data_IF_364217352582
#
_entry.id   IF_364217352582
#
_cell.length_a   1.000
_cell.length_b   1.000
_cell.length_c   1.000
_cell.angle_alpha   90.00
_cell.angle_beta   90.00
_cell.angle_gamma   90.00
#
_symmetry.space_group_name_H-M   'P 1'
#
loop_
_entity.id
_entity.type
_entity.pdbx_description
1 polymer ?
#
# COMPACT_ATOMS: atom_id res chain seq x y z
N UNK A 1 -21.03 -7.48 -16.55
CA UNK A 1 -20.31 -6.15 -16.56
C UNK A 1 -21.44 -4.71 -17.49
N UNK A 2 -21.17 -3.73 -17.24
CA UNK A 2 -22.17 -2.90 -17.73
C UNK A 2 -21.15 -1.65 -18.66
N UNK A 3 -21.79 -1.49 -19.52
CA UNK A 3 -20.90 -0.73 -20.75
C UNK A 3 -20.09 0.55 -19.73
N UNK A 4 -20.67 1.02 -18.98
CA UNK A 4 -19.86 1.90 -17.82
C UNK A 4 -18.55 1.71 -17.35
N UNK A 5 -18.86 0.42 -16.66
CA UNK A 5 -17.84 -0.10 -15.85
C UNK A 5 -16.45 -0.58 -16.35
N UNK A 6 -17.04 -0.99 -17.99
CA UNK A 6 -16.09 -1.73 -18.79
C UNK A 6 -15.01 -0.17 -19.36
N UNK A 7 -15.37 0.90 -19.91
CA UNK A 7 -15.13 2.13 -20.33
C UNK A 7 -14.27 2.78 -19.13
N UNK A 8 -14.57 2.57 -17.77
CA UNK A 8 -14.34 2.98 -16.60
C UNK A 8 -13.03 2.17 -16.55
N UNK A 9 -13.24 0.71 -16.32
CA UNK A 9 -11.83 -0.17 -16.71
C UNK A 9 -10.73 0.20 -17.56
N UNK A 10 -11.00 0.47 -19.08
CA UNK A 10 -10.43 0.55 -20.34
C UNK A 10 -9.24 2.09 -20.07
N UNK A 11 -10.10 3.20 -19.22
CA UNK A 11 -9.61 4.50 -19.15
C UNK A 11 -8.39 3.84 -18.14
N UNK A 12 -8.40 3.51 -16.93
CA UNK A 12 -7.77 2.78 -15.40
C UNK A 12 -6.60 2.43 -16.79
N UNK A 13 -6.79 1.89 -17.62
CA UNK A 13 -5.84 0.83 -18.50
C UNK A 13 -5.40 1.68 -19.68
N UNK A 14 -5.56 2.65 -19.33
CA UNK A 14 -4.40 3.78 -20.28
C UNK A 14 -3.46 4.17 -19.39
N UNK A 15 -3.38 4.45 -17.96
CA UNK A 15 -2.82 4.51 -16.86
C UNK A 15 -1.24 3.79 -16.91
N UNK A 16 -1.52 2.73 -17.22
CA UNK A 16 -0.83 1.49 -16.89
C UNK A 16 0.02 1.29 -18.23
N UNK A 17 -0.53 1.70 -19.63
CA UNK A 17 0.13 2.10 -20.79
C UNK A 17 0.61 3.43 -20.88
N UNK A 18 0.41 4.07 -20.66
CA UNK A 18 1.50 5.54 -20.34
C UNK A 18 2.51 5.56 -19.68
N UNK A 19 2.45 4.62 -18.34
CA UNK A 19 3.56 4.33 -17.48
C UNK A 19 4.49 3.52 -18.05
N UNK A 20 4.23 2.16 -18.92
CA UNK A 20 4.56 1.60 -20.03
C UNK A 20 5.67 2.27 -20.91
N UNK A 21 4.77 3.09 -21.51
CA UNK A 21 5.09 4.01 -22.65
C UNK A 21 6.78 4.69 -22.18
N UNK A 22 6.55 5.38 -21.25
CA UNK A 22 7.34 6.42 -20.41
C UNK A 22 8.62 5.40 -20.25
N UNK A 23 8.37 4.37 -19.54
CA UNK A 23 9.31 3.46 -19.10
C UNK A 23 10.37 3.01 -20.64
N UNK A 24 9.47 2.65 -21.94
CA UNK A 24 10.72 2.77 -22.83
C UNK A 24 10.72 3.93 -23.77
N UNK A 25 10.46 4.97 -23.26
CA UNK A 25 11.12 5.81 -23.67
C UNK A 25 12.64 6.39 -22.81
N UNK A 26 12.81 5.55 -21.75
CA UNK A 26 13.91 5.81 -21.13
C UNK A 26 13.60 7.40 -19.92
N UNK A 27 12.49 6.99 -19.70
CA UNK A 27 11.89 8.54 -18.72
C UNK A 27 11.36 7.79 -17.20
N UNK A 28 12.89 7.51 -16.82
CA UNK A 28 13.16 6.56 -15.47
C UNK A 28 12.38 7.18 -14.74
N UNK A 29 12.83 8.98 -14.06
CA UNK A 29 12.00 9.19 -13.46
C UNK A 29 10.61 9.05 -13.34
N UNK A 30 9.63 9.55 -14.57
CA UNK A 30 8.67 9.59 -14.80
C UNK A 30 7.50 8.16 -14.28
N UNK A 31 8.46 7.37 -14.38
CA UNK A 31 7.78 5.87 -14.74
C UNK A 31 7.75 5.54 -13.19
N UNK A 32 9.19 5.88 -12.60
CA UNK A 32 9.16 5.56 -10.70
C UNK A 32 8.12 6.35 -10.05
N UNK A 33 7.41 7.97 -10.46
CA UNK A 33 7.20 8.48 -9.71
C UNK A 33 5.66 8.09 -10.19
N UNK A 34 4.97 7.42 -11.69
CA UNK A 34 3.99 6.39 -11.78
C UNK A 34 3.59 5.35 -10.95
N UNK A 35 4.13 4.84 -10.43
CA UNK A 35 4.72 3.64 -9.82
C UNK A 35 4.76 4.19 -8.65
N UNK A 36 4.93 4.82 -8.10
CA UNK A 36 5.15 4.85 -6.46
C UNK A 36 3.18 5.36 -6.12
N UNK A 37 2.97 6.67 -7.06
CA UNK A 37 1.34 7.32 -6.67
C UNK A 37 1.02 5.96 -7.17
N UNK A 38 1.03 4.78 -8.24
CA UNK A 38 -0.22 4.15 -8.07
C UNK A 38 -0.50 3.20 -6.98
N UNK A 39 0.96 2.34 -6.41
CA UNK A 39 1.03 1.43 -5.42
C UNK A 39 0.89 2.24 -4.35
N UNK A 40 1.16 3.27 -3.79
CA UNK A 40 0.54 4.49 -2.47
C UNK A 40 -1.08 4.45 -2.56
N UNK A 41 -1.23 5.29 -3.03
CA UNK A 41 -2.50 5.50 -4.02
C UNK A 41 -3.64 4.12 -3.78
N UNK A 42 -3.32 2.98 -4.47
CA UNK A 42 -4.26 1.75 -3.65
C UNK A 42 -3.74 0.90 -2.45
N UNK A 43 -2.80 1.08 -1.93
CA UNK A 43 -2.71 0.42 -0.60
C UNK A 43 -3.18 1.66 0.45
N UNK A 44 -3.52 2.94 -0.17
CA UNK A 44 -4.02 4.00 0.57
C UNK A 44 -6.00 4.15 0.80
N UNK A 45 -5.96 4.19 -0.53
CA UNK A 45 -7.49 3.64 -0.44
C UNK A 45 -7.96 2.36 -0.11
N UNK A 46 -7.33 1.07 -0.06
CA UNK A 46 -7.99 0.08 0.09
C UNK A 46 -7.73 -0.01 1.75
N UNK A 47 -6.93 1.24 2.77
CA UNK A 47 -6.83 1.42 4.15
C UNK A 47 -8.49 2.14 4.52
N UNK A 48 -8.14 2.89 3.78
CA UNK A 48 -9.46 4.05 3.74
C UNK A 48 -10.72 3.07 3.77
N UNK A 49 -11.29 2.42 2.52
CA UNK A 49 -12.48 1.21 2.39
C UNK A 49 -12.60 0.03 3.81
N UNK A 50 -11.36 -0.31 4.49
CA UNK A 50 -11.44 -0.80 5.61
C UNK A 50 -11.75 0.19 6.76
N UNK A 51 -11.75 1.39 7.07
CA UNK A 51 -11.79 2.24 8.04
C UNK A 51 -13.85 2.58 7.96
N UNK A 52 -14.25 2.92 7.21
CA UNK A 52 -15.11 3.47 6.49
C UNK A 52 -16.26 2.32 6.46
N UNK A 53 -15.53 0.76 5.93
CA UNK A 53 -16.64 -0.77 5.60
C UNK A 53 -18.18 -0.26 4.85
N UNK A 54 -18.04 1.08 4.10
CA UNK A 54 -19.42 1.17 3.41
C UNK A 54 -19.08 0.31 2.41
N UNK A 55 -20.38 -0.83 2.52
CA UNK A 55 -20.75 -1.95 1.65
C UNK A 55 -21.03 -1.24 0.28
N UNK A 56 -20.69 -2.36 -0.67
CA UNK A 56 -21.19 -2.54 -2.21
C UNK A 56 -22.29 -3.39 -2.07
N UNK A 57 -23.50 -3.55 -2.86
CA UNK A 57 -24.55 -4.63 -3.05
C UNK A 57 -23.84 -5.28 -3.99
N UNK A 58 -22.99 -4.96 -5.33
CA UNK A 58 -22.59 -5.68 -6.89
C UNK A 58 -21.24 -6.24 -7.04
N UNK A 59 -20.41 -6.99 -5.72
CA UNK A 59 -19.05 -7.35 -6.24
C UNK A 59 -18.81 -8.23 -4.76
N UNK A 60 -18.30 -9.35 -5.27
CA UNK A 60 -17.72 -10.05 -4.00
C UNK A 60 -16.23 -9.97 -3.93
N UNK A 61 -15.76 -9.25 -4.69
CA UNK A 61 -14.14 -9.46 -5.02
C UNK A 61 -13.82 -7.95 -4.53
N UNK A 62 -14.62 -6.81 -4.16
CA UNK A 62 -14.39 -5.61 -3.76
C UNK A 62 -15.66 -5.25 -3.34
N UNK A 63 -15.76 -5.51 -1.80
CA UNK A 63 -17.30 -5.30 -1.09
C UNK A 63 -17.28 -4.07 -0.82
N UNK A 64 -16.67 -2.94 -0.97
CA UNK A 64 -16.25 -1.82 0.15
C UNK A 64 -16.63 -1.04 -1.34
N UNK A 65 -17.45 0.19 -0.97
CA UNK A 65 -17.81 1.06 -2.14
C UNK A 65 -17.16 2.72 -2.19
N UNK A 66 -16.69 3.22 -0.66
CA UNK A 66 -15.90 3.86 -0.14
C UNK A 66 -14.75 3.77 -0.02
N UNK A 67 -13.49 4.82 -0.43
CA UNK A 67 -13.88 5.54 -1.30
C UNK A 67 -13.64 5.04 -2.97
N UNK A 68 -14.33 5.69 -4.01
CA UNK A 68 -14.05 5.00 -5.45
C UNK A 68 -12.64 4.95 -5.82
N UNK A 69 -11.75 3.60 -5.61
CA UNK A 69 -10.30 3.57 -6.09
C UNK A 69 -10.18 4.19 -7.33
N UNK A 70 -11.35 3.67 -8.13
CA UNK A 70 -11.02 3.98 -10.11
C UNK A 70 -10.58 6.01 -10.21
N UNK A 71 -11.47 6.09 -9.26
CA UNK A 71 -10.92 8.18 -9.37
C UNK A 71 -10.04 8.30 -8.50
N UNK A 72 -9.72 7.74 -7.45
CA UNK A 72 -8.49 7.82 -6.46
C UNK A 72 -7.29 7.71 -7.42
N UNK A 73 -7.12 6.24 -8.54
CA UNK A 73 -5.94 5.95 -9.12
C UNK A 73 -5.67 6.95 -10.46
N UNK A 74 -7.08 7.39 -10.83
CA UNK A 74 -7.14 8.03 -12.06
C UNK A 74 -6.64 9.71 -12.17
N UNK A 75 -6.07 9.88 -10.89
CA UNK A 75 -5.59 11.46 -10.56
C UNK A 75 -4.25 11.48 -10.71
N UNK A 76 -3.72 10.43 -10.99
CA UNK A 76 -2.13 9.75 -11.28
C UNK A 76 -1.68 10.92 -12.82
N UNK A 77 -2.41 10.40 -13.79
CA UNK A 77 -2.21 11.66 -14.81
C UNK A 77 -1.95 13.16 -14.55
N UNK A 78 -2.85 13.67 -13.78
CA UNK A 78 -2.62 14.79 -13.39
C UNK A 78 -1.70 15.23 -12.35
N UNK A 79 -1.24 14.22 -11.44
CA UNK A 79 0.10 14.23 -10.88
C UNK A 79 1.53 14.64 -11.64
N UNK A 80 1.65 13.37 -12.84
CA UNK A 80 2.49 13.06 -13.72
C UNK A 80 2.68 14.37 -14.32
N UNK A 81 1.73 14.47 -15.34
CA UNK A 81 1.92 15.70 -15.92
C UNK A 81 1.70 17.25 -15.57
N UNK A 82 1.24 17.59 -14.93
CA UNK A 82 0.51 18.84 -14.03
C UNK A 82 -0.35 19.29 -15.21
N UNK A 83 -0.94 18.66 -16.12
CA UNK A 83 -1.73 19.38 -16.90
C UNK A 83 -3.59 19.11 -16.60
N UNK A 84 -4.15 19.96 -16.31
CA UNK A 84 -5.49 20.10 -15.63
C UNK A 84 -6.94 19.49 -16.59
N UNK A 85 -6.20 19.17 -17.93
CA UNK A 85 -7.25 18.07 -18.82
C UNK A 85 -7.61 17.30 -18.22
N UNK A 86 -6.40 16.38 -17.07
CA UNK A 86 -5.99 15.21 -16.69
C UNK A 86 -7.09 15.01 -15.32
N UNK A 87 -7.34 16.21 -14.79
CA UNK A 87 -7.99 16.36 -13.84
C UNK A 87 -9.36 16.16 -14.19
N UNK A 88 -9.26 16.86 -15.27
CA UNK A 88 -10.72 16.33 -16.19
C UNK A 88 -11.45 14.84 -16.56
N UNK A 89 -10.33 14.26 -17.05
CA UNK A 89 -10.16 12.68 -17.01
C UNK A 89 -10.65 12.07 -15.87
N UNK A 90 -9.96 12.51 -14.42
CA UNK A 90 -10.37 11.75 -13.34
C UNK A 90 -11.95 11.79 -12.96
N UNK A 91 -12.46 13.16 -13.28
CA UNK A 91 -13.99 13.62 -13.10
C UNK A 91 -14.63 12.44 -13.93
N UNK A 92 -14.84 12.54 -15.37
CA UNK A 92 -14.89 11.46 -15.93
C UNK A 92 -15.21 10.14 -15.44
N UNK A 93 -13.72 9.46 -14.78
CA UNK A 93 -13.82 8.28 -14.88
C UNK A 93 -14.66 7.66 -13.69
N UNK A 94 -14.84 9.12 -13.20
CA UNK A 94 -15.93 8.94 -11.49
C UNK A 94 -17.34 8.83 -11.94
N UNK A 95 -17.61 10.20 -13.14
CA UNK A 95 -18.72 9.65 -13.34
C UNK A 95 -19.55 8.40 -14.53
N UNK A 96 -18.28 7.88 -14.80
CA UNK A 96 -18.34 6.90 -15.75
C UNK A 96 -19.14 5.60 -14.10
N UNK A 97 -18.15 5.77 -12.84
CA UNK A 97 -18.57 4.88 -12.02
C UNK A 97 -20.01 5.49 -11.66
N UNK A 98 -20.34 5.90 -11.65
CA UNK A 98 -21.86 6.90 -10.88
C UNK A 98 -22.92 6.10 -11.46
N UNK A 99 -22.19 6.23 -12.96
CA UNK A 99 -23.66 5.75 -14.24
C UNK A 99 -23.83 4.18 -14.49
N UNK A 100 -22.67 3.65 -14.01
CA UNK A 100 -22.76 2.14 -13.66
C UNK A 100 -23.06 1.66 -12.41
N UNK A 101 -23.46 2.64 -11.68
CA UNK A 101 -24.29 1.86 -10.29
C UNK A 101 -23.23 1.75 -9.68
N UNK A 102 -21.85 1.24 -9.95
CA UNK A 102 -20.83 1.03 -8.97
C UNK A 102 -20.43 2.21 -7.22
N UNK A 103 -20.90 3.22 -7.39
CA UNK A 103 -20.37 4.18 -6.64
C UNK A 103 -21.44 5.02 -6.32
N UNK A 104 -21.55 5.93 -5.30
CA UNK A 104 -22.36 6.93 -4.90
C UNK A 104 -21.35 8.02 -5.41
N UNK A 105 -22.14 9.36 -5.50
CA UNK A 105 -21.65 10.78 -5.85
C UNK A 105 -20.53 10.89 -4.54
N UNK A 106 -20.92 10.65 -3.32
CA UNK A 106 -19.90 11.05 -2.07
C UNK A 106 -18.76 9.97 -2.40
N UNK A 107 -18.80 8.80 -3.29
CA UNK A 107 -17.60 7.97 -2.80
C UNK A 107 -16.30 8.14 -4.24
N UNK A 108 -17.13 8.81 -5.20
CA UNK A 108 -16.68 9.47 -5.67
C UNK A 108 -15.78 10.57 -5.80
N UNK A 109 -16.60 11.65 -5.27
CA UNK A 109 -16.02 13.25 -4.74
C UNK A 109 -14.64 13.11 -3.28
N UNK A 110 -15.41 12.04 -3.00
CA UNK A 110 -14.18 11.72 -1.93
C UNK A 110 -12.89 11.01 -2.33
N UNK A 111 -13.22 10.15 -3.49
CA UNK A 111 -12.38 9.73 -4.44
C UNK A 111 -11.11 10.65 -4.72
N UNK A 112 -11.58 11.51 -5.58
CA UNK A 112 -10.81 12.82 -5.78
C UNK A 112 -10.51 13.39 -4.90
N UNK A 113 -11.22 13.85 -3.73
CA UNK A 113 -10.39 14.01 -2.94
C UNK A 113 -9.19 13.30 -2.00
N UNK A 114 -9.11 12.27 -2.16
CA UNK A 114 -7.87 11.50 -1.25
C UNK A 114 -7.03 11.05 -2.35
N UNK A 115 -7.46 11.08 -3.59
CA UNK A 115 -6.61 10.70 -4.23
C UNK A 115 -5.60 12.55 -4.50
N UNK A 116 -6.13 13.96 -4.08
CA UNK A 116 -5.15 14.96 -4.46
C UNK A 116 -4.18 14.99 -2.78
N UNK A 117 -5.03 14.32 -1.90
CA UNK A 117 -4.57 14.30 -0.76
C UNK A 117 -3.26 13.41 -0.61
N UNK A 118 -3.31 12.14 -1.26
CA UNK A 118 -2.22 11.18 -1.81
C UNK A 118 -1.06 11.65 -2.55
N UNK A 119 -1.30 12.45 -3.67
CA UNK A 119 -0.17 12.78 -4.73
C UNK A 119 0.44 14.27 -3.67
N UNK A 120 -0.08 14.44 -2.98
CA UNK A 120 -0.01 16.22 -1.80
C UNK A 120 1.57 15.07 -0.72
N UNK A 121 0.61 14.33 -0.40
CA UNK A 121 1.29 13.47 0.53
C UNK A 121 3.02 12.89 -0.15
N UNK A 122 2.51 12.37 -1.07
CA UNK A 122 4.07 11.37 -1.93
C UNK A 122 5.19 12.76 -2.32
N UNK A 123 4.57 14.10 -3.11
CA UNK A 123 5.01 14.99 -3.45
C UNK A 123 5.98 15.82 -2.40
N UNK A 124 5.62 15.76 -1.09
CA UNK A 124 6.15 16.44 0.13
C UNK A 124 6.90 15.51 0.41
N UNK A 125 6.99 14.39 1.04
CA UNK A 125 7.54 13.55 1.03
C UNK A 125 9.04 13.49 0.33
N UNK A 126 9.15 12.94 -0.78
CA UNK A 126 9.92 13.05 -2.04
C UNK A 126 10.81 14.05 -1.86
N UNK A 127 10.04 15.25 -1.38
CA UNK A 127 11.20 16.70 -1.68
C UNK A 127 11.60 16.60 0.09
N UNK A 128 11.07 15.90 0.85
CA UNK A 128 12.17 16.12 2.15
C UNK A 128 12.61 14.74 2.20
N UNK A 129 12.66 13.31 1.91
CA UNK A 129 13.55 12.24 2.52
C UNK A 129 13.97 11.77 1.23
N UNK A 130 13.26 12.19 -0.02
CA UNK A 130 13.71 11.38 -1.43
C UNK A 130 13.70 9.63 -1.52
N UNK A 131 14.37 9.27 -1.79
CA UNK A 131 14.39 7.87 -2.43
C UNK A 131 13.67 6.86 -1.00
N UNK A 132 13.92 7.27 0.33
CA UNK A 132 13.58 7.01 1.54
C UNK A 132 11.96 6.87 1.31
N UNK A 133 11.62 8.38 0.98
CA UNK A 133 9.64 8.16 0.91
C UNK A 133 9.33 7.06 -0.68
N UNK A 134 9.88 7.28 -1.85
CA UNK A 134 9.31 6.44 -2.79
C UNK A 134 9.39 4.71 -1.73
N UNK A 135 10.22 4.30 -1.59
CA UNK A 135 10.44 2.89 -0.39
C UNK A 135 9.17 2.35 0.47
N UNK A 136 9.21 3.51 1.41
CA UNK A 136 8.53 3.37 2.08
C UNK A 136 6.90 3.56 2.05
N UNK A 137 6.62 4.44 1.01
CA UNK A 137 4.79 4.48 0.53
C UNK A 137 4.65 3.71 -0.60
N UNK A 138 5.74 2.74 -1.22
CA UNK A 138 5.89 1.67 -1.42
C UNK A 138 5.62 0.58 -0.54
N UNK A 139 6.14 0.13 0.04
CA UNK A 139 5.71 -0.74 1.10
C UNK A 139 4.60 -0.60 1.64
N UNK A 140 4.36 0.28 2.33
CA UNK A 140 2.54 0.81 2.57
C UNK A 140 1.74 0.92 1.57
N UNK A 141 1.96 0.80 0.41
CA UNK A 141 1.06 0.41 -0.58
C UNK A 141 0.88 -1.44 -0.96
N UNK A 142 1.95 -1.75 -1.08
CA UNK A 142 2.13 -3.45 -1.13
C UNK A 142 1.38 -3.75 0.46
N UNK A 143 1.95 -3.75 0.96
CA UNK A 143 1.64 -4.31 2.62
C UNK A 143 -0.12 -4.16 2.83
N UNK A 144 -1.01 -2.86 2.60
CA UNK A 144 -2.24 -2.64 2.40
C UNK A 144 -3.40 -3.45 1.88
N UNK A 145 -2.65 -3.15 0.51
CA UNK A 145 -3.01 -4.17 -0.33
C UNK A 145 -2.89 -6.09 -0.62
N UNK A 146 -1.77 -6.53 0.11
CA UNK A 146 -1.63 -7.59 0.02
C UNK A 146 -3.05 -8.19 1.85
N UNK A 147 -3.06 -7.05 2.24
CA UNK A 147 -4.06 -7.25 3.99
C UNK A 147 -5.10 -7.09 3.40
N UNK A 148 -5.92 -6.21 2.16
CA UNK A 148 -6.92 -6.43 1.93
C UNK A 148 -7.55 -8.00 0.67
N UNK A 149 -6.02 -8.22 0.21
CA UNK A 149 -6.86 -9.37 -0.56
C UNK A 149 -6.44 -10.76 0.57
N UNK A 150 -6.31 -10.66 1.58
CA UNK A 150 -5.78 -11.58 2.62
C UNK A 150 -7.00 -11.69 3.23
N UNK A 151 -8.27 -10.58 3.59
CA UNK A 151 -9.74 -10.21 4.00
C UNK A 151 -10.49 -10.81 3.20
N UNK A 152 -10.49 -10.38 1.95
CA UNK A 152 -11.27 -11.41 0.70
C UNK A 152 -11.27 -12.70 0.32
N UNK A 153 -9.66 -12.85 0.43
CA UNK A 153 -10.01 -14.61 0.26
C UNK A 153 -8.62 -14.80 0.72
N UNK A 154 -8.17 -15.40 2.45
CA UNK A 154 -7.34 -15.56 2.33
C UNK A 154 -6.45 -16.65 1.80
N UNK A 155 -7.37 -18.27 1.81
CA UNK A 155 -6.59 -18.63 0.94
C UNK A 155 -5.50 -18.55 -0.14
N UNK A 156 -6.47 -17.97 -1.02
CA UNK A 156 -6.19 -18.17 -2.36
C UNK A 156 -5.50 -16.98 -2.23
N UNK A 157 -4.75 -15.58 -1.76
CA UNK A 157 -3.94 -14.79 -1.13
C UNK A 157 -2.51 -15.34 -1.09
N UNK A 158 -2.71 -16.55 -0.06
CA UNK A 158 -1.75 -17.00 1.44
C UNK A 158 -1.04 -18.17 -0.48
N UNK A 159 -1.57 -18.74 -1.44
CA UNK A 159 -1.45 -19.15 -2.94
C UNK A 159 -0.61 -18.10 -3.48
N UNK A 160 -1.20 -17.40 -3.65
CA UNK A 160 -0.43 -15.85 -4.20
C UNK A 160 0.86 -15.53 -3.56
N UNK A 161 1.02 -15.20 -1.92
CA UNK A 161 2.03 -15.26 -1.51
C UNK A 161 2.90 -15.99 -2.07
N UNK A 162 3.12 -17.41 -1.81
CA UNK A 162 4.20 -18.78 -2.08
C UNK A 162 4.71 -18.80 -3.82
N UNK A 163 3.61 -18.10 -4.57
CA UNK A 163 3.91 -17.80 -5.78
C UNK A 163 4.80 -16.69 -6.09
N UNK A 164 4.53 -15.75 -5.31
CA UNK A 164 4.91 -14.56 -5.24
C UNK A 164 6.82 -14.66 -4.65
N UNK A 165 6.80 -15.41 -4.02
CA UNK A 165 8.43 -15.85 -3.79
C UNK A 165 8.38 -16.63 -3.94
N UNK A 166 8.55 -17.57 -4.81
CA UNK A 166 9.28 -18.53 -5.94
C UNK A 166 9.69 -17.73 -7.58
N UNK A 167 8.62 -17.01 -7.54
CA UNK A 167 9.00 -15.98 -8.74
C UNK A 167 9.98 -14.41 -8.08
N UNK A 168 10.26 -13.87 -7.10
CA UNK A 168 10.70 -13.32 -6.33
C UNK A 168 12.33 -14.02 -6.33
N UNK A 169 12.59 -15.59 -6.35
CA UNK A 169 13.70 -16.39 -6.02
C UNK A 169 14.24 -16.10 -7.04
N UNK A 170 13.66 -16.25 -8.54
CA UNK A 170 13.82 -16.63 -9.91
C UNK A 170 14.61 -14.63 -10.64
N UNK A 171 13.60 -13.82 -10.12
CA UNK A 171 13.94 -13.01 -10.54
C UNK A 171 15.56 -12.34 -9.59
N UNK A 172 15.88 -12.32 -8.07
CA UNK A 172 16.87 -12.32 -7.41
C UNK A 172 18.09 -12.88 -8.62
N UNK A 173 17.75 -14.35 -8.32
CA UNK A 173 19.10 -14.73 -9.72
C UNK A 173 19.40 -14.16 -10.74
N UNK A 174 18.36 -13.64 -11.40
CA UNK A 174 18.85 -12.18 -12.75
C UNK A 174 18.64 -10.94 -12.20
N UNK A 175 18.58 -10.58 -11.17
CA UNK A 175 18.59 -9.29 -10.84
C UNK A 175 19.53 -8.62 -11.20
N UNK A 176 20.76 -8.59 -11.78
CA UNK A 176 22.17 -8.03 -12.07
C UNK A 176 22.01 -7.64 -13.59
N UNK A 177 21.20 -9.08 -14.32
CA UNK A 177 21.13 -9.31 -15.71
C UNK A 177 19.89 -8.19 -16.04
N UNK A 178 18.70 -8.37 -15.44
CA UNK A 178 17.44 -7.46 -15.94
C UNK A 178 17.64 -6.19 -15.51
N UNK A 179 17.41 -5.45 -16.61
CA UNK A 179 17.48 -4.05 -16.26
C UNK A 179 16.36 -3.26 -15.34
N UNK A 180 14.77 -4.37 -16.16
CA UNK A 180 14.06 -3.69 -15.23
C UNK A 180 13.93 -4.33 -13.20
N UNK A 181 14.63 -5.16 -13.42
CA UNK A 181 14.65 -5.19 -12.07
C UNK A 181 15.85 -4.75 -11.04
N UNK A 182 16.52 -4.31 -12.02
CA UNK A 182 18.15 -3.62 -11.51
C UNK A 182 17.39 -1.96 -10.85
N UNK A 183 16.67 -1.69 -12.23
CA UNK A 183 16.03 -0.43 -11.90
C UNK A 183 14.84 -0.48 -10.92
N UNK A 184 14.18 -1.33 -10.22
CA UNK A 184 13.19 -1.32 -9.66
C UNK A 184 14.05 -1.41 -7.88
N UNK A 185 15.06 -2.39 -8.01
CA UNK A 185 16.06 -1.88 -6.63
C UNK A 185 16.49 -0.61 -6.43
N UNK A 186 16.96 -0.36 -7.75
CA UNK A 186 17.68 1.56 -7.25
C UNK A 186 16.53 2.26 -6.74
N UNK A 187 15.05 1.94 -7.36
CA UNK A 187 14.40 3.03 -7.00
C UNK A 187 13.79 2.50 -5.23
N UNK A 188 13.54 1.62 -4.93
CA UNK A 188 12.75 1.06 -4.08
C UNK A 188 13.50 0.32 -2.95
N UNK A 189 14.98 -0.24 -3.14
CA UNK A 189 15.66 -0.91 -2.62
C UNK A 189 16.63 -0.38 -1.89
N UNK A 190 16.97 -0.41 -0.05
CA UNK A 190 18.31 0.19 0.76
C UNK A 190 19.74 -0.06 0.03
N UNK A 191 19.53 -1.29 -0.10
CA UNK A 191 20.92 -2.05 -0.82
C UNK A 191 21.27 -2.62 -1.60
N UNK A 192 20.26 -2.25 -2.63
CA UNK A 192 20.03 -3.39 -3.75
C UNK A 192 20.24 -4.46 -3.67
N UNK A 193 20.11 -5.07 -2.88
CA UNK A 193 19.87 -6.97 -2.68
C UNK A 193 18.43 -7.36 -2.67
N UNK A 194 17.75 -6.46 -2.75
CA UNK A 194 16.08 -7.61 -2.79
C UNK A 194 15.27 -7.59 -1.29
N UNK A 195 16.12 -7.67 -0.41
CA UNK A 195 16.39 -9.07 0.69
C UNK A 195 14.67 -8.29 1.23
N UNK A 196 14.06 -6.64 1.45
CA UNK A 196 13.22 -6.44 2.32
C UNK A 196 11.80 -6.89 1.54
N UNK A 197 11.91 -6.92 0.34
CA UNK A 197 11.03 -7.40 -0.66
C UNK A 197 10.34 -8.94 -0.21
N UNK A 198 11.76 -9.80 0.08
CA UNK A 198 11.29 -11.13 0.30
C UNK A 198 11.09 -11.01 2.26
N UNK A 199 11.24 -10.58 2.65
CA UNK A 199 10.95 -10.56 4.37
C UNK A 199 9.69 -9.79 4.77
N UNK A 200 8.99 -9.04 4.01
CA UNK A 200 7.55 -8.61 4.01
C UNK A 200 6.78 -9.70 3.41
N UNK A 201 7.11 -10.18 2.87
CA UNK A 201 6.21 -11.71 1.73
C UNK A 201 6.22 -12.59 2.65
N UNK A 202 7.70 -12.68 3.73
CA UNK A 202 7.76 -14.21 4.69
C UNK A 202 7.28 -13.45 5.43
N UNK A 203 7.17 -12.48 5.89
CA UNK A 203 6.44 -12.21 7.10
C UNK A 203 4.48 -12.54 7.57
N UNK A 204 4.35 -11.85 6.33
CA UNK A 204 2.98 -12.20 5.99
C UNK A 204 2.07 -13.39 5.94
N UNK A 205 3.30 -14.07 5.67
CA UNK A 205 2.97 -15.46 4.63
C UNK A 205 2.80 -16.51 6.03
N UNK A 206 3.69 -15.81 7.01
CA UNK A 206 3.74 -17.11 8.39
C UNK A 206 2.67 -17.16 8.66
N UNK A 207 2.42 -15.76 9.09
CA UNK A 207 0.85 -15.13 9.92
C UNK A 207 -0.12 -15.39 9.21
N UNK A 208 -0.29 -15.58 8.05
CA UNK A 208 -1.84 -16.09 7.30
C UNK A 208 -1.63 -17.97 6.96
N UNK A 209 -0.25 -18.61 7.44
CA UNK A 209 -0.66 -19.97 7.91
C UNK A 209 -0.86 -20.47 9.23
N UNK A 210 -0.94 -19.37 10.00
CA UNK A 210 -1.18 -19.36 11.46
C UNK A 210 -2.58 -19.43 11.91
N UNK A 211 -2.68 -18.51 11.07
CA UNK A 211 -4.37 -17.05 11.36
C UNK A 211 -4.90 -16.86 10.43
N UNK A 212 -5.98 -17.38 10.82
CA UNK A 212 -7.10 -16.94 9.91
C UNK A 212 -8.00 -14.95 9.37
N UNK A 213 -6.91 -14.53 10.52
CA UNK A 213 -7.17 -13.11 10.29
C UNK A 213 -5.91 -12.64 9.93
N UNK A 214 -4.74 -12.90 9.48
CA UNK A 214 -3.64 -12.54 8.72
C UNK A 214 -3.83 -11.31 8.47
N UNK A 215 -4.63 -10.96 7.69
CA UNK A 215 -4.52 -9.25 7.12
C UNK A 215 -4.74 -8.01 8.37
N UNK A 216 -4.77 -8.61 9.50
CA UNK A 216 -4.60 -7.55 10.70
C UNK A 216 -2.78 -7.20 10.78
N UNK A 217 -2.25 -8.16 10.63
CA UNK A 217 -0.61 -8.31 10.34
C UNK A 217 -0.52 -7.19 9.85
N UNK A 218 -0.75 -7.54 8.33
CA UNK A 218 -0.39 -6.86 6.83
C UNK A 218 -0.53 -5.66 7.34
N UNK A 219 -1.58 -5.08 7.39
CA UNK A 219 -1.82 -3.74 7.72
C UNK A 219 -1.30 -3.04 9.09
N UNK A 220 -0.49 -3.49 10.17
CA UNK A 220 -0.27 -3.49 11.18
C UNK A 220 1.62 -3.02 10.22
N UNK A 221 1.69 -3.78 9.33
CA UNK A 221 2.88 -4.13 9.06
C UNK A 221 3.37 -2.58 7.88
N UNK A 222 2.39 -2.73 7.39
CA UNK A 222 2.19 -1.67 6.54
C UNK A 222 2.31 0.42 7.11
N UNK A 223 1.28 0.28 8.17
CA UNK A 223 1.72 1.47 8.88
C UNK A 223 2.82 1.92 9.20
N UNK A 224 2.93 0.86 10.98
CA UNK A 224 3.17 0.95 11.96
C UNK A 224 4.82 0.99 10.78
N UNK A 225 5.55 0.39 10.35
CA UNK A 225 6.78 0.16 9.84
C UNK A 225 7.03 1.72 9.09
N UNK A 226 5.89 1.42 7.94
CA UNK A 226 6.20 2.72 6.90
C UNK A 226 6.14 3.95 7.87
N UNK A 227 5.22 4.34 8.77
CA UNK A 227 5.14 5.41 9.01
C UNK A 227 6.37 5.41 10.37
N UNK A 228 7.33 4.32 10.93
CA UNK A 228 7.91 4.97 11.82
C UNK A 228 9.61 5.42 11.04
N UNK A 229 9.34 4.76 9.92
CA UNK A 229 10.65 5.04 9.10
C UNK A 229 10.38 6.57 8.84
N UNK A 230 8.88 6.54 8.08
CA UNK A 230 8.44 8.32 7.48
C UNK A 230 9.06 9.37 8.61
N UNK A 231 8.58 9.61 9.63
CA UNK A 231 9.17 10.17 10.53
C UNK A 231 10.20 10.34 11.37
N UNK A 232 10.92 9.17 11.49
CA UNK A 232 12.25 9.11 11.91
C UNK A 232 13.19 9.99 10.76
N UNK A 233 12.63 9.84 9.59
CA UNK A 233 13.54 10.40 8.31
C UNK A 233 13.38 12.06 8.15
N UNK A 234 11.86 12.14 8.53
CA UNK A 234 11.11 13.69 8.12
C UNK A 234 12.42 14.42 9.28
N UNK A 235 12.58 14.19 10.70
CA UNK A 235 13.28 14.93 11.51
C UNK A 235 14.91 14.47 11.68
N UNK A 236 14.95 13.86 10.43
CA UNK A 236 16.73 13.93 10.44
C UNK A 236 17.34 12.71 11.64
N UNK A 237 16.79 12.16 11.72
CA UNK A 237 16.69 10.69 12.76
C UNK A 237 16.52 9.56 11.96
N UNK A 238 16.64 8.70 13.38
CA UNK A 238 17.09 7.06 11.97
C UNK A 238 15.71 6.57 12.76
N UNK A 239 14.93 5.64 12.30
CA UNK A 239 13.82 4.84 12.04
C UNK A 239 13.56 4.59 13.81
N UNK A 240 14.40 3.60 14.21
CA UNK A 240 14.15 3.37 15.72
C UNK A 240 14.58 4.47 16.85
N UNK A 241 14.27 5.70 16.68
CA UNK A 241 14.21 6.89 17.45
C UNK A 241 12.65 7.11 18.08
N UNK A 242 12.44 8.38 19.08
CA UNK A 242 11.29 8.36 19.56
C UNK A 242 10.30 9.54 18.74
N UNK A 243 10.92 10.24 17.55
CA UNK A 243 9.96 10.39 16.07
C UNK A 243 9.83 9.38 15.68
N UNK A 244 10.27 8.13 15.65
CA UNK A 244 9.94 6.94 14.67
C UNK A 244 8.57 6.36 15.41
N UNK A 245 8.80 6.28 16.92
CA UNK A 245 7.91 5.95 18.03
C UNK A 245 6.56 6.21 17.64
N UNK A 246 6.42 7.81 17.85
CA UNK A 246 5.50 8.49 17.25
C UNK A 246 4.56 8.00 16.23
N UNK A 247 5.80 8.31 15.13
CA UNK A 247 5.21 7.76 13.73
C UNK A 247 3.85 6.69 13.89
N UNK A 248 5.27 5.18 14.30
CA UNK A 248 4.31 4.12 14.48
C UNK A 248 3.31 4.06 15.25
N UNK A 249 3.31 5.00 16.23
CA UNK A 249 1.61 5.49 17.16
C UNK A 249 0.64 5.82 15.99
N UNK A 250 1.05 6.52 15.54
CA UNK A 250 0.04 7.01 14.38
C UNK A 250 -0.35 6.21 13.45
N UNK A 251 0.90 5.11 12.81
CA UNK A 251 0.12 4.26 12.10
C UNK A 251 -0.50 2.74 12.59
N UNK A 252 -0.14 2.49 14.32
CA UNK A 252 -0.76 1.62 14.77
C UNK A 252 -2.59 2.25 14.55
N UNK A 253 -2.32 3.01 15.28
CA UNK A 253 -4.10 3.99 15.31
C UNK A 253 -4.97 3.69 14.33
N UNK A 254 -3.99 3.88 12.39
CA UNK A 254 -4.52 3.76 11.60
C UNK A 254 -4.85 2.10 11.24
N UNK A 255 -3.87 1.70 11.30
CA UNK A 255 -4.06 -0.36 11.52
C UNK A 255 -5.29 -0.46 12.40
N UNK A 256 -4.86 -0.02 13.78
CA UNK A 256 -6.57 0.02 14.41
C UNK A 256 -7.77 0.03 13.96
N UNK A 257 -8.27 1.02 13.45
CA UNK A 257 -9.11 1.68 12.84
C UNK A 257 -9.60 0.75 11.86
N UNK A 258 -8.62 0.65 10.81
CA UNK A 258 -8.77 -0.27 9.28
C UNK A 258 -9.56 -1.32 10.19
N UNK A 259 -8.86 -2.27 10.95
CA UNK A 259 -9.13 -3.60 11.43
C UNK A 259 -10.13 -3.73 12.07
N UNK A 260 -10.43 -2.87 12.59
CA UNK A 260 -11.54 -2.93 14.18
C UNK A 260 -10.56 -3.84 15.11
N UNK A 261 -9.30 -3.85 15.35
CA UNK A 261 -9.13 -4.23 16.45
C UNK A 261 -8.80 -3.30 17.76
N UNK A 262 -8.25 -3.42 18.91
CA UNK A 262 -7.76 -3.00 20.22
C UNK A 262 -6.66 -2.08 19.72
N UNK A 263 -6.89 -0.46 19.59
CA UNK A 263 -5.51 0.40 19.97
C UNK A 263 -4.08 -0.20 20.22
N UNK A 264 -3.91 -1.10 21.78
CA UNK A 264 -3.65 -1.14 22.52
C UNK A 264 -2.67 -2.16 21.55
N UNK A 265 -2.93 -3.03 20.63
CA UNK A 265 -1.84 -3.76 19.67
C UNK A 265 -1.12 -2.83 18.84
N UNK A 266 -1.71 -1.62 18.51
CA UNK A 266 -0.57 -0.78 17.79
C UNK A 266 -0.03 0.30 19.00
N UNK A 267 -0.31 0.19 19.98
CA UNK A 267 0.91 1.07 20.78
C UNK A 267 2.05 -0.14 21.35
N UNK A 268 1.63 -1.80 21.34
CA UNK A 268 3.20 -2.72 21.72
C UNK A 268 3.36 -3.05 20.42
N UNK A 269 3.19 -2.48 19.41
CA UNK A 269 3.99 -2.89 17.91
C UNK A 269 4.65 -1.71 17.52
N UNK A 270 4.35 -0.88 18.22
CA UNK A 270 5.12 0.61 17.89
C UNK A 270 6.28 0.32 18.76
N UNK A 271 5.93 0.14 19.98
CA UNK A 271 6.93 0.07 21.47
C UNK A 271 7.89 -1.11 20.68
N UNK A 272 7.38 -2.21 20.07
CA UNK A 272 8.63 -3.35 19.32
C UNK A 272 9.07 -2.82 18.54
N UNK A 273 8.60 -1.77 17.36
CA UNK A 273 9.58 -1.65 16.26
C UNK A 273 10.56 -0.68 17.14
N UNK A 274 10.36 0.16 18.13
CA UNK A 274 11.40 1.12 18.36
C UNK A 274 12.56 0.31 19.40
N UNK A 275 12.03 -0.85 19.91
CA UNK A 275 13.15 -2.00 20.75
C UNK A 275 13.79 -2.78 20.19
N UNK A 276 13.47 -3.23 19.05
CA UNK A 276 13.79 -4.13 18.94
C UNK A 276 15.23 -3.89 18.11
N UNK A 277 16.26 -4.57 18.06
CA UNK A 277 17.78 -4.43 17.30
C UNK A 277 17.60 -4.72 16.00
N UNK A 278 18.75 -3.47 15.55
CA UNK A 278 18.37 -3.34 14.30
C UNK A 278 18.81 -4.29 13.24
N UNK A 279 19.37 -5.82 13.78
CA UNK A 279 19.73 -6.93 13.42
C UNK A 279 18.62 -7.95 12.97
N UNK A 280 17.86 -7.68 13.36
CA UNK A 280 16.30 -8.42 13.14
C UNK A 280 15.50 -7.68 12.07
N UNK A 281 14.80 -8.19 11.45
CA UNK A 281 14.16 -7.78 10.48
C UNK A 281 12.95 -7.72 10.83
N UNK A 282 12.05 -6.27 11.07
CA UNK A 282 10.91 -5.61 11.12
C UNK A 282 9.92 -6.59 10.36
N UNK A 283 10.57 -6.55 9.12
CA UNK A 283 9.66 -7.22 8.31
C UNK A 283 8.62 -8.32 8.83
N UNK A 284 9.57 -9.24 8.99
CA UNK A 284 9.07 -10.45 9.81
C UNK A 284 8.77 -10.25 11.57
N UNK A 285 9.24 -9.81 12.11
CA UNK A 285 8.98 -9.88 13.95
C UNK A 285 7.37 -8.90 13.86
N UNK A 286 6.91 -7.89 12.86
CA UNK A 286 6.06 -6.55 13.60
C UNK A 286 4.69 -8.09 12.97
N UNK A 287 4.28 -8.56 12.16
CA UNK A 287 3.60 -9.57 11.65
C UNK A 287 3.00 -11.02 13.10
N UNK A 288 4.19 -11.16 13.55
CA UNK A 288 4.27 -12.23 14.28
C UNK A 288 3.49 -11.82 15.81
N UNK A 289 4.44 -10.24 16.10
CA UNK A 289 4.29 -9.77 17.54
C UNK A 289 2.63 -9.39 17.20
N UNK A 290 2.01 -8.86 16.17
CA UNK A 290 0.74 -8.62 16.47
C UNK A 290 -0.33 -9.36 16.56
N UNK A 291 0.08 -10.80 15.35
CA UNK A 291 -0.65 -12.00 16.05
C UNK A 291 -0.56 -12.52 17.55
N UNK A 292 0.73 -12.56 18.47
CA UNK A 292 0.70 -12.97 19.33
C UNK A 292 -0.09 -12.37 20.37
N UNK A 293 0.23 -10.93 20.32
CA UNK A 293 -0.67 -9.67 20.98
C UNK A 293 -2.37 -10.15 20.60
N UNK A 294 -2.67 -10.07 19.62
CA UNK A 294 -3.99 -10.27 19.63
C UNK A 294 -4.10 -11.91 20.13
N UNK A 295 -3.72 -13.14 20.30
CA UNK A 295 -3.98 -13.98 20.94
C UNK A 295 -4.22 -13.95 22.18
N UNK A 296 -3.01 -13.23 22.93
CA UNK A 296 -2.96 -13.23 24.24
C UNK A 296 -4.17 -12.52 24.89
N UNK A 297 -4.80 -11.12 24.41
CA UNK A 297 -5.43 -10.50 24.40
C UNK A 297 -7.18 -11.07 24.55
N UNK A 298 -7.33 -12.13 23.84
CA UNK A 298 -8.58 -12.44 23.71
C UNK A 298 -8.16 -14.34 23.76
N UNK A 299 -6.94 -14.25 24.55
CA UNK A 299 -7.36 -15.45 25.42
C UNK A 299 -7.89 -15.64 27.11
N UNK A 300 -7.96 -13.95 27.32
CA UNK A 300 -7.90 -13.85 28.49
C UNK A 300 -9.44 -13.17 28.93
N UNK A 301 -9.99 -13.47 28.11
CA UNK A 301 -11.53 -13.04 27.83
C UNK A 301 -12.12 -14.53 27.99
#
# INVERSE_FOLDING_TARGET
MNLFGLLSDILIGILVLDAIRNYLKNNKNITKKYITYFVFLLGFVYTLKFIFSVTRHVSYFDPFSFPSGHTTVSIILFAVYRNPIFLLYSVVVGLLRILGGYHSFMDVFFGLFFGLVGIAIVDVLEKKIGKEAHRKLFHIGIASYTGFLLYINQYFTTILLVISLTIGLFLYSIRTKCVVIKDLLEWYDRDFTGQGAFTLILGILLVSLLWDKAYISAFFLAWVDGLSTIFGKLFGTREKSIYGLVGGIIGGIIASLATKVNFFIGFVTAFIEYLIPKEIDDNVIIPLVVYLTYIMMYSLL
#
